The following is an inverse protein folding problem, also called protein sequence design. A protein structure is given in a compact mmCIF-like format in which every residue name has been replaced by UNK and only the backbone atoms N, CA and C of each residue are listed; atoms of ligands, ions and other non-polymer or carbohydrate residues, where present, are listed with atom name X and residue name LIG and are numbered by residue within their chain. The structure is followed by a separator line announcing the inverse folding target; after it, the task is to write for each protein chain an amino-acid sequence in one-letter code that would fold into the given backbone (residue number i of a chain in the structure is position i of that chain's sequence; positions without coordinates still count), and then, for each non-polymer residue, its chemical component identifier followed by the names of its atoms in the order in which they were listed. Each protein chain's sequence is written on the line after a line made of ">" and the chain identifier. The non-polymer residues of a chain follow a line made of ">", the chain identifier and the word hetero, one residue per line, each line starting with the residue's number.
data_IF_849744383499
#
_entry.id   IF_849744383499
#
_cell.length_a   1.000
_cell.length_b   1.000
_cell.length_c   1.000
_cell.angle_alpha   90.00
_cell.angle_beta   90.00
_cell.angle_gamma   90.00
#
_symmetry.space_group_name_H-M   'P 1'
#
loop_
_entity.id
_entity.type
_entity.pdbx_description
1 polymer ?
#
# COMPACT_ATOMS: atom_id res chain seq x y z
N UNK A 1 -23.13 7.15 -8.32
CA UNK A 1 -24.19 6.20 -8.39
C UNK A 1 -25.07 6.43 -9.29
N UNK A 2 -25.51 8.36 -10.20
CA UNK A 2 -26.77 8.36 -11.23
C UNK A 2 -25.88 7.28 -12.38
N UNK A 3 -24.69 7.19 -13.03
CA UNK A 3 -24.01 6.24 -14.12
C UNK A 3 -23.64 4.87 -13.85
N UNK A 4 -24.15 4.81 -12.51
CA UNK A 4 -24.48 3.23 -11.87
C UNK A 4 -25.81 2.81 -12.03
N UNK A 5 -26.60 3.57 -11.79
CA UNK A 5 -28.05 3.21 -12.17
C UNK A 5 -28.62 3.70 -13.55
N UNK A 6 -27.99 4.29 -14.34
CA UNK A 6 -27.95 4.35 -15.68
C UNK A 6 -27.31 3.61 -16.77
N UNK A 7 -26.42 2.53 -15.85
CA UNK A 7 -25.69 1.25 -16.81
C UNK A 7 -26.46 0.00 -16.34
N UNK A 8 -27.11 0.08 -15.27
CA UNK A 8 -27.97 -1.31 -14.73
C UNK A 8 -29.07 -1.18 -15.67
N UNK A 9 -29.48 -0.01 -16.09
CA UNK A 9 -31.08 0.11 -16.68
C UNK A 9 -30.52 -0.28 -17.94
N UNK A 10 -29.95 0.15 -18.75
CA UNK A 10 -29.01 0.00 -19.94
C UNK A 10 -28.59 -0.98 -20.64
N UNK A 11 -28.15 -2.10 -20.23
CA UNK A 11 -27.69 -3.34 -19.89
C UNK A 11 -28.68 -4.14 -19.01
N UNK A 12 -29.72 -3.70 -18.44
CA UNK A 12 -30.80 -4.68 -17.96
C UNK A 12 -30.17 -5.52 -16.63
N UNK A 13 -29.44 -5.02 -16.07
CA UNK A 13 -28.24 -6.07 -15.19
C UNK A 13 -29.35 -6.37 -13.83
N UNK A 14 -29.63 -7.45 -13.80
CA UNK A 14 -30.55 -7.97 -12.73
C UNK A 14 -31.82 -8.32 -12.89
N UNK A 15 -31.92 -8.42 -14.07
CA UNK A 15 -33.02 -8.45 -14.77
C UNK A 15 -34.06 -10.00 -15.29
N UNK A 16 -32.75 -10.74 -15.76
CA UNK A 16 -32.83 -12.16 -15.91
C UNK A 16 -32.35 -13.08 -15.08
N UNK A 17 -32.00 -14.38 -14.99
CA UNK A 17 -31.54 -15.40 -14.26
C UNK A 17 -29.85 -15.70 -14.06
N UNK A 18 -29.70 -14.76 -14.93
CA UNK A 18 -28.06 -14.66 -15.11
C UNK A 18 -27.77 -13.71 -14.01
N UNK A 19 -26.47 -14.34 -13.15
CA UNK A 19 -25.86 -13.28 -12.52
C UNK A 19 -25.01 -12.08 -12.95
N UNK A 20 -25.32 -10.81 -12.43
CA UNK A 20 -24.59 -10.01 -12.63
C UNK A 20 -23.20 -9.18 -11.96
N UNK A 21 -22.33 -8.82 -12.38
CA UNK A 21 -22.07 -7.93 -11.60
C UNK A 21 -21.25 -6.73 -12.15
N UNK A 22 -21.86 -5.68 -10.91
CA UNK A 22 -21.58 -4.44 -10.98
C UNK A 22 -20.46 -3.92 -10.11
N UNK A 23 -18.98 -3.51 -10.71
CA UNK A 23 -17.87 -3.18 -9.95
C UNK A 23 -17.51 -1.52 -10.03
N UNK A 24 -18.12 -0.69 -8.88
CA UNK A 24 -18.05 0.48 -8.40
C UNK A 24 -16.68 0.65 -8.10
N UNK A 25 -15.88 1.85 -8.31
CA UNK A 25 -15.08 2.25 -7.18
C UNK A 25 -15.10 3.82 -7.54
N UNK A 26 -15.27 4.27 -5.63
CA UNK A 26 -15.60 5.54 -5.14
C UNK A 26 -14.49 5.96 -4.67
N UNK A 27 -14.30 7.19 -4.88
CA UNK A 27 -12.94 7.94 -4.21
C UNK A 27 -13.53 8.51 -3.30
N UNK A 28 -13.04 8.99 -2.12
CA UNK A 28 -13.76 9.40 -1.17
C UNK A 28 -12.45 10.37 -0.15
N UNK A 29 -11.51 10.41 -1.32
CA UNK A 29 -10.23 11.21 -0.96
C UNK A 29 -10.46 12.83 -1.47
N UNK A 30 -10.49 13.85 -0.73
CA UNK A 30 -10.27 15.61 -1.29
C UNK A 30 -8.92 15.31 -2.26
N UNK A 31 -8.77 16.00 -3.18
CA UNK A 31 -7.46 16.29 -4.03
C UNK A 31 -6.82 16.93 -2.66
N UNK A 32 -6.98 18.04 -1.86
CA UNK A 32 -6.16 18.53 -1.21
C UNK A 32 -6.05 18.00 0.24
N UNK A 33 -6.29 16.51 0.39
CA UNK A 33 -6.35 15.59 1.52
C UNK A 33 -4.93 15.10 1.57
N UNK A 34 -4.22 15.06 0.30
CA UNK A 34 -2.89 14.64 0.25
C UNK A 34 -1.84 14.06 1.37
N UNK A 35 -1.84 15.20 2.29
CA UNK A 35 -1.04 15.29 3.16
C UNK A 35 -1.55 15.14 4.86
N UNK A 36 -2.63 15.15 5.10
CA UNK A 36 -3.14 15.75 6.59
C UNK A 36 -4.64 15.20 7.12
N UNK A 37 -5.37 14.75 6.02
CA UNK A 37 -6.57 14.58 6.41
C UNK A 37 -7.58 13.50 6.35
N UNK A 38 -6.72 12.51 7.10
CA UNK A 38 -7.94 11.40 7.98
C UNK A 38 -8.82 11.73 8.53
N UNK A 39 -9.16 12.74 9.28
CA UNK A 39 -9.82 13.16 10.33
C UNK A 39 -10.30 14.66 10.21
N UNK A 40 -10.23 14.83 8.68
CA UNK A 40 -10.71 16.47 8.47
C UNK A 40 -12.09 16.61 8.73
N UNK A 41 -12.78 17.57 8.93
CA UNK A 41 -14.42 18.05 8.56
C UNK A 41 -14.99 17.34 7.13
N UNK A 42 -13.89 17.76 6.31
CA UNK A 42 -14.26 17.46 4.75
C UNK A 42 -14.56 16.02 4.47
N UNK A 43 -13.42 15.31 5.45
CA UNK A 43 -13.40 13.58 5.01
C UNK A 43 -14.17 13.03 5.56
N UNK A 44 -14.98 13.70 6.95
CA UNK A 44 -16.30 13.20 7.98
C UNK A 44 -17.33 13.70 6.87
N UNK A 45 -17.92 14.65 6.15
CA UNK A 45 -18.69 14.83 5.11
C UNK A 45 -18.56 14.47 4.11
N UNK A 46 -17.65 14.02 3.56
CA UNK A 46 -17.61 12.83 2.16
C UNK A 46 -18.27 11.68 2.42
N UNK A 47 -17.83 10.74 3.60
CA UNK A 47 -18.33 9.97 4.43
C UNK A 47 -19.79 9.78 4.24
N UNK A 48 -20.42 11.22 5.18
CA UNK A 48 -21.76 10.91 5.24
C UNK A 48 -22.15 10.93 3.42
N UNK A 49 -22.02 11.92 2.90
CA UNK A 49 -22.23 12.00 1.50
C UNK A 49 -22.01 10.26 1.02
N UNK A 50 -21.77 9.96 1.01
CA UNK A 50 -20.84 8.46 0.63
C UNK A 50 -21.56 7.52 1.32
N UNK A 51 -22.37 7.73 2.17
CA UNK A 51 -23.59 6.99 3.28
C UNK A 51 -24.99 7.34 2.48
N UNK A 52 -25.02 8.20 2.51
CA UNK A 52 -26.66 8.90 1.49
C UNK A 52 -26.54 8.40 -0.41
N UNK A 53 -25.82 8.44 -0.52
CA UNK A 53 -25.31 8.11 -2.12
C UNK A 53 -25.30 6.25 -2.21
N UNK A 54 -25.16 5.64 -1.45
CA UNK A 54 -25.22 4.26 -1.07
C UNK A 54 -26.57 3.65 -0.75
N UNK A 55 -27.36 4.82 0.34
CA UNK A 55 -28.51 4.49 0.50
C UNK A 55 -29.66 4.52 -0.47
N UNK A 56 -29.45 5.87 -1.39
CA UNK A 56 -29.55 5.95 -2.48
C UNK A 56 -30.00 4.89 -3.37
N UNK A 57 -28.53 4.42 -3.44
CA UNK A 57 -28.69 3.25 -4.83
C UNK A 57 -29.38 2.03 -4.35
N UNK A 58 -29.40 2.21 -3.30
CA UNK A 58 -30.04 0.45 -2.77
C UNK A 58 -31.64 0.65 -3.08
N UNK A 59 -31.89 1.79 -2.45
CA UNK A 59 -33.71 2.61 -2.37
C UNK A 59 -34.03 1.83 -4.25
N UNK A 60 -32.86 2.36 -4.84
CA UNK A 60 -32.58 2.68 -6.72
C UNK A 60 -33.12 1.04 -7.01
N UNK A 61 -32.19 0.66 -6.35
CA UNK A 61 -32.13 -1.02 -7.14
C UNK A 61 -33.22 -1.71 -6.30
N UNK A 62 -33.70 -1.39 -5.03
CA UNK A 62 -34.53 -2.06 -4.67
C UNK A 62 -35.94 -1.90 -5.43
N UNK A 63 -36.38 -0.96 -5.77
CA UNK A 63 -37.55 -0.41 -6.52
C UNK A 63 -37.57 -0.92 -8.03
N UNK A 64 -36.51 -1.13 -8.74
CA UNK A 64 -36.61 -1.83 -9.96
C UNK A 64 -36.13 -2.87 -10.06
N UNK A 65 -35.35 -4.00 -9.51
CA UNK A 65 -35.51 -5.24 -9.28
C UNK A 65 -35.63 -5.92 -7.98
N UNK A 66 -35.92 -5.48 -7.38
CA UNK A 66 -36.37 -6.56 -6.18
C UNK A 66 -35.32 -6.17 -5.47
N UNK A 67 -35.45 -6.18 -3.95
CA UNK A 67 -34.62 -6.06 -2.86
C UNK A 67 -33.55 -7.59 -2.53
N UNK A 68 -34.26 -8.69 -2.81
CA UNK A 68 -34.34 -10.07 -2.85
C UNK A 68 -33.00 -10.44 -3.90
N UNK A 69 -33.11 -9.57 -4.99
CA UNK A 69 -32.34 -9.98 -6.27
C UNK A 69 -31.02 -9.20 -6.40
N UNK A 70 -30.48 -8.63 -5.20
CA UNK A 70 -28.99 -8.10 -5.52
C UNK A 70 -28.20 -8.17 -3.84
N UNK A 71 -27.03 -8.40 -4.20
CA UNK A 71 -26.51 -8.16 -3.09
C UNK A 71 -25.72 -7.20 -2.99
N UNK A 72 -24.94 -5.97 -2.07
CA UNK A 72 -23.92 -5.40 -1.82
C UNK A 72 -22.76 -5.67 -0.98
N UNK A 73 -21.28 -5.72 -1.99
CA UNK A 73 -20.17 -5.95 -0.96
C UNK A 73 -19.50 -4.86 -1.31
N UNK A 74 -19.44 -3.82 -0.08
CA UNK A 74 -18.25 -2.51 -0.15
C UNK A 74 -16.96 -3.48 0.84
N UNK A 75 -16.01 -2.85 0.13
CA UNK A 75 -14.92 -3.22 0.42
C UNK A 75 -13.64 -1.80 0.48
N UNK A 76 -13.56 -1.33 1.81
CA UNK A 76 -12.36 -0.43 2.18
C UNK A 76 -10.99 -0.78 1.04
N UNK A 77 -10.23 0.48 1.17
CA UNK A 77 -9.17 -0.07 0.21
C UNK A 77 -8.03 0.51 2.23
N UNK A 78 -6.73 -0.49 1.93
CA UNK A 78 -5.74 -0.12 2.60
C UNK A 78 -5.62 0.88 3.34
N UNK A 79 -5.68 1.95 4.37
CA UNK A 79 -5.17 3.18 4.31
C UNK A 79 -3.60 2.95 4.31
N UNK A 80 -3.25 3.93 4.00
CA UNK A 80 -1.92 4.56 3.75
C UNK A 80 -1.78 4.81 5.49
N UNK A 81 -0.95 4.46 6.57
CA UNK A 81 -0.56 4.62 7.57
C UNK A 81 -0.96 6.63 8.01
N UNK A 82 -0.87 6.81 9.04
CA UNK A 82 -1.03 8.06 8.97
C UNK A 82 -0.27 8.80 9.01
N UNK A 83 -0.25 10.51 8.31
CA UNK A 83 0.23 11.27 8.18
C UNK A 83 1.53 11.77 9.01
N UNK A 84 2.80 12.17 9.04
CA UNK A 84 3.67 12.74 9.96
C UNK A 84 2.65 13.97 10.85
N UNK A 85 1.64 14.49 10.71
CA UNK A 85 1.32 15.37 11.30
C UNK A 85 0.36 14.70 12.35
N UNK A 86 -0.55 14.44 11.71
CA UNK A 86 -1.31 13.40 12.74
C UNK A 86 -0.16 12.36 13.43
N UNK A 87 0.41 12.02 13.59
CA UNK A 87 1.44 11.44 14.24
C UNK A 87 1.94 12.26 15.49
N UNK A 88 2.38 13.37 14.84
CA UNK A 88 2.92 14.49 15.80
C UNK A 88 1.46 14.85 16.38
N UNK A 89 0.62 15.16 15.99
CA UNK A 89 -0.59 15.51 17.09
C UNK A 89 -0.90 14.74 17.92
N UNK A 90 -0.36 13.27 18.02
CA UNK A 90 -0.81 12.18 18.89
C UNK A 90 0.31 12.00 19.72
N UNK A 91 1.74 12.94 19.63
CA UNK A 91 2.87 13.16 20.38
C UNK A 91 3.73 11.66 20.44
N UNK A 92 2.96 10.98 19.10
CA UNK A 92 3.99 9.80 18.99
C UNK A 92 5.25 10.50 18.19
N UNK A 93 6.66 10.25 18.52
CA UNK A 93 7.97 10.81 17.81
C UNK A 93 7.72 10.06 16.52
N UNK A 94 7.96 10.97 15.73
CA UNK A 94 8.24 10.77 14.10
C UNK A 94 9.93 10.27 13.61
N UNK A 95 10.37 9.29 13.18
CA UNK A 95 11.41 9.28 12.73
C UNK A 95 11.87 9.56 11.26
N UNK A 96 12.78 9.89 11.05
CA UNK A 96 13.55 9.90 9.37
C UNK A 96 14.68 9.42 8.94
N UNK A 97 14.43 8.52 7.69
CA UNK A 97 15.05 7.48 7.36
C UNK A 97 15.57 7.97 6.48
N UNK A 98 17.06 8.58 5.90
CA UNK A 98 17.08 8.80 3.98
C UNK A 98 17.95 7.78 3.66
N UNK A 99 17.17 7.13 2.57
CA UNK A 99 17.56 6.61 1.88
C UNK A 99 18.79 6.77 0.93
N UNK A 100 18.96 7.85 0.74
CA UNK A 100 20.41 8.20 -0.28
C UNK A 100 21.37 8.15 0.65
N UNK A 101 21.32 8.59 1.74
CA UNK A 101 22.59 8.73 2.91
C UNK A 101 22.49 6.96 3.03
N UNK A 102 21.75 6.43 3.11
CA UNK A 102 21.69 4.75 3.47
C UNK A 102 22.88 4.10 2.57
N UNK A 103 22.02 4.46 1.25
CA UNK A 103 23.32 4.26 0.09
C UNK A 103 24.14 4.48 -0.09
N UNK A 104 24.72 6.05 0.49
CA UNK A 104 26.41 6.60 0.02
C UNK A 104 26.92 5.41 1.40
N UNK A 105 26.69 5.56 1.99
CA UNK A 105 27.22 4.91 3.40
C UNK A 105 26.99 3.07 3.68
N UNK A 106 26.45 2.64 2.71
CA UNK A 106 26.19 1.81 1.85
C UNK A 106 27.51 1.24 0.68
N UNK A 107 27.58 2.10 0.22
CA UNK A 107 28.91 2.41 -0.89
C UNK A 107 30.17 2.57 -0.54
N UNK A 108 30.39 2.78 0.76
CA UNK A 108 31.46 3.65 1.58
C UNK A 108 31.57 2.12 2.20
N UNK A 109 31.07 1.45 2.51
CA UNK A 109 31.25 0.10 3.37
C UNK A 109 31.63 -0.86 2.01
N UNK A 110 31.09 -1.14 1.25
CA UNK A 110 31.47 -1.41 -0.20
C UNK A 110 32.89 -1.72 -0.47
N UNK A 111 32.99 -0.28 -0.56
CA UNK A 111 34.50 0.66 -1.05
C UNK A 111 35.63 0.02 0.25
N UNK A 112 35.09 0.10 1.29
CA UNK A 112 36.41 -0.77 2.33
C UNK A 112 36.29 -2.24 2.24
N UNK A 113 35.72 -2.76 1.69
CA UNK A 113 35.96 -4.19 1.88
C UNK A 113 36.51 -4.88 0.20
N UNK A 114 36.18 -4.25 -0.77
CA UNK A 114 36.71 -4.93 -2.29
C UNK A 114 37.15 -3.65 -3.00
N UNK A 115 37.18 -2.71 -2.78
CA UNK A 115 38.48 -1.27 -2.93
C UNK A 115 36.98 -0.16 -3.73
N UNK A 116 38.32 0.73 -3.78
CA UNK A 116 37.59 2.33 -4.50
C UNK A 116 36.94 2.49 -5.57
N UNK A 117 35.51 1.98 -5.75
CA UNK A 117 34.79 1.53 -6.96
C UNK A 117 33.37 1.93 -6.61
N UNK A 118 32.34 2.46 -7.28
CA UNK A 118 31.14 2.92 -7.29
C UNK A 118 30.55 1.85 -7.43
N UNK A 119 30.38 1.02 -6.45
CA UNK A 119 29.68 -0.27 -5.56
C UNK A 119 27.72 0.15 -5.93
N UNK A 120 27.60 1.38 -5.31
CA UNK A 120 26.03 1.45 -5.37
C UNK A 120 25.90 2.47 -6.14
N UNK A 121 24.46 2.11 -7.10
CA UNK A 121 24.07 3.35 -7.76
C UNK A 121 22.86 4.31 -6.94
N UNK A 122 22.39 3.65 -6.48
CA UNK A 122 21.92 4.47 -5.16
C UNK A 122 20.71 3.81 -4.66
N UNK A 123 19.70 4.93 -3.59
CA UNK A 123 18.90 4.05 -2.54
C UNK A 123 17.50 4.82 -3.51
N UNK A 124 16.08 3.88 -3.65
CA UNK A 124 15.02 4.55 -4.58
C UNK A 124 13.32 3.96 -3.36
N UNK A 125 13.33 4.59 -2.74
CA UNK A 125 11.91 3.66 -1.91
C UNK A 125 12.43 3.15 -0.75
N UNK A 126 12.25 1.89 -1.26
CA UNK A 126 12.77 0.51 0.42
C UNK A 126 13.94 0.29 -0.66
N UNK A 127 14.57 0.67 -1.21
CA UNK A 127 15.38 -0.15 -1.97
C UNK A 127 16.77 0.25 -1.71
N UNK A 128 17.78 -0.43 -2.04
CA UNK A 128 19.06 -0.21 -2.53
C UNK A 128 19.86 -0.75 -4.05
N UNK A 129 20.45 -0.08 -4.71
CA UNK A 129 20.39 -0.49 -6.03
C UNK A 129 22.03 -0.62 -6.22
N UNK A 130 22.93 -2.01 -6.58
CA UNK A 130 24.25 -2.31 -6.83
C UNK A 130 24.06 -2.10 -8.53
N UNK A 131 25.81 -1.78 -8.41
CA UNK A 131 25.92 -1.67 -9.61
C UNK A 131 26.76 -3.12 -10.08
N UNK A 132 25.82 -3.61 -10.80
CA UNK A 132 25.70 -5.29 -11.12
C UNK A 132 26.79 -5.01 -12.26
N UNK A 133 27.06 -3.81 -13.62
CA UNK A 133 27.84 -4.28 -14.86
C UNK A 133 29.39 -4.30 -13.43
N UNK A 134 29.43 -3.43 -12.70
CA UNK A 134 31.04 -3.82 -11.98
C UNK A 134 31.18 -4.90 -11.46
N UNK A 135 29.95 -5.59 -10.47
CA UNK A 135 29.69 -6.80 -9.61
C UNK A 135 30.32 -7.74 -10.83
N UNK A 136 29.26 -7.64 -12.02
CA UNK A 136 29.65 -8.96 -13.09
C UNK A 136 31.33 -8.76 -13.71
N UNK A 137 32.01 -7.29 -13.87
CA UNK A 137 32.84 -7.15 -14.91
C UNK A 137 34.45 -7.74 -13.19
N UNK A 138 33.70 -7.62 -12.00
CA UNK A 138 35.09 -7.90 -11.43
C UNK A 138 34.82 -9.75 -10.97
N UNK A 139 33.69 -10.31 -11.60
CA UNK A 139 33.53 -11.81 -11.53
C UNK A 139 32.53 -12.07 -10.06
N UNK A 140 32.40 -11.13 -9.41
CA UNK A 140 31.96 -11.51 -8.21
C UNK A 140 30.33 -12.34 -7.93
N UNK A 141 29.95 -12.60 -7.04
CA UNK A 141 28.90 -13.30 -6.36
C UNK A 141 27.58 -12.13 -6.57
N UNK A 142 26.90 -12.01 -7.12
CA UNK A 142 25.65 -10.62 -6.82
C UNK A 142 24.99 -11.32 -5.70
N UNK A 143 24.33 -12.05 -5.44
CA UNK A 143 23.66 -12.83 -3.95
C UNK A 143 24.42 -12.37 -2.66
N UNK A 144 25.87 -12.97 -2.68
CA UNK A 144 26.98 -12.47 -1.45
C UNK A 144 26.96 -11.45 -1.33
N UNK A 145 27.03 -10.32 -2.51
CA UNK A 145 27.06 -9.06 -2.34
C UNK A 145 25.84 -8.03 -1.31
N UNK A 146 24.92 -8.74 -2.13
CA UNK A 146 23.29 -8.37 -1.90
C UNK A 146 22.91 -8.62 -0.08
N UNK A 147 23.63 -10.17 0.17
CA UNK A 147 23.51 -10.56 1.40
C UNK A 147 24.30 -10.02 2.60
N UNK A 148 25.56 -8.78 2.03
CA UNK A 148 26.26 -8.41 2.91
C UNK A 148 25.52 -6.94 3.02
N UNK A 149 24.99 -6.53 2.02
CA UNK A 149 24.56 -5.43 2.15
C UNK A 149 22.89 -5.50 2.70
N UNK A 150 22.66 -6.15 2.68
CA UNK A 150 20.71 -6.85 3.49
C UNK A 150 21.88 -7.04 4.95
N UNK A 151 22.84 -7.31 5.23
CA UNK A 151 23.01 -7.23 6.86
C UNK A 151 23.97 -6.12 7.07
N UNK A 152 24.39 -5.58 6.27
CA UNK A 152 24.75 -4.10 6.67
C UNK A 152 23.68 -3.04 7.14
N UNK A 153 22.69 -3.38 6.10
CA UNK A 153 21.63 -2.44 6.31
C UNK A 153 20.51 -2.54 7.60
N UNK A 154 20.88 -3.36 8.23
CA UNK A 154 20.40 -4.17 9.44
C UNK A 154 20.60 -3.39 10.62
N UNK A 155 22.08 -2.87 10.80
CA UNK A 155 22.76 -1.83 11.81
C UNK A 155 22.18 -0.67 11.71
N UNK A 156 21.55 -0.60 11.07
CA UNK A 156 20.90 1.44 10.30
C UNK A 156 20.01 1.12 11.41
N UNK A 157 19.75 1.94 12.47
CA UNK A 157 18.33 2.68 13.63
C UNK A 157 17.40 2.81 12.49
N UNK A 158 16.05 1.98 12.64
CA UNK A 158 15.21 2.57 12.19
C UNK A 158 14.83 1.00 11.20
N UNK A 159 15.71 0.45 10.59
CA UNK A 159 15.64 -0.78 9.90
C UNK A 159 15.45 -1.94 10.48
N UNK A 160 13.94 -2.53 10.16
CA UNK A 160 13.16 -3.46 11.17
C UNK A 160 13.73 -5.05 10.33
N UNK A 161 13.77 -5.08 8.90
CA UNK A 161 14.54 -6.18 8.12
C UNK A 161 14.91 -5.64 7.14
N UNK A 162 15.87 -6.30 6.65
CA UNK A 162 16.96 -6.44 4.89
C UNK A 162 17.04 -7.55 4.21
N UNK A 163 16.50 -7.92 3.42
CA UNK A 163 16.49 -9.05 2.27
C UNK A 163 17.39 -8.79 1.42
N UNK A 164 18.31 -9.31 0.59
CA UNK A 164 18.37 -9.79 -1.29
C UNK A 164 17.15 -9.80 -1.37
N UNK A 165 17.02 -9.08 -2.70
CA UNK A 165 15.46 -9.33 -3.67
C UNK A 165 14.82 -10.62 -3.95
N UNK A 166 15.90 -11.50 -3.81
CA UNK A 166 15.10 -13.14 -4.27
C UNK A 166 14.97 -13.48 -3.26
N UNK A 167 15.11 -13.13 -1.92
CA UNK A 167 14.64 -13.57 -0.20
C UNK A 167 13.20 -12.56 -0.42
N UNK A 168 13.34 -11.57 -0.76
CA UNK A 168 12.33 -10.49 -0.17
C UNK A 168 11.15 -11.16 -1.05
N UNK A 169 10.89 -11.27 -2.24
CA UNK A 169 10.00 -11.93 -3.38
C UNK A 169 9.45 -13.23 -2.79
N UNK A 170 10.17 -13.77 -1.49
CA UNK A 170 9.15 -15.08 -0.60
C UNK A 170 9.02 -14.74 0.35
N UNK A 171 9.63 -13.40 0.59
CA UNK A 171 8.70 -13.25 2.16
C UNK A 171 7.49 -12.62 2.26
N UNK A 172 7.32 -12.70 3.70
CA UNK A 172 5.79 -11.62 4.28
C UNK A 172 5.49 -10.45 2.95
N UNK A 173 6.52 -9.78 2.99
CA UNK A 173 6.47 -8.70 1.88
C UNK A 173 6.33 -8.77 0.68
N UNK A 174 6.33 -9.39 -0.33
CA UNK A 174 6.33 -10.00 -1.43
C UNK A 174 5.07 -8.95 -1.97
N UNK A 175 4.25 -9.36 -1.65
CA UNK A 175 3.19 -8.04 -1.90
C UNK A 175 3.37 -6.37 -2.29
N UNK A 176 4.27 -6.28 -1.17
CA UNK A 176 4.77 -4.62 -1.71
C UNK A 176 6.37 -4.36 -3.02
N UNK A 177 5.96 -5.58 -3.34
CA UNK A 177 7.42 -5.34 -3.89
C UNK A 177 6.70 -5.85 -5.72
N UNK A 178 7.03 -4.87 -6.25
CA UNK A 178 7.11 -4.85 -7.57
C UNK A 178 8.21 -5.53 -8.57
N UNK A 179 8.49 -6.93 -9.15
CA UNK A 179 9.79 -6.81 -9.54
C UNK A 179 10.36 -6.46 -10.36
N UNK A 180 9.76 -5.47 -11.85
CA UNK A 180 10.20 -4.98 -12.62
C UNK A 180 11.10 -3.86 -11.78
N UNK A 181 10.45 -3.36 -10.99
CA UNK A 181 11.28 -1.97 -10.68
C UNK A 181 11.72 -2.07 -9.42
N UNK A 182 12.10 -3.32 -8.49
CA UNK A 182 12.43 -3.60 -7.75
C UNK A 182 14.43 -3.19 -7.87
N UNK A 183 14.81 -3.09 -6.42
CA UNK A 183 16.21 -2.83 -6.73
C UNK A 183 17.23 -4.09 -5.85
N UNK A 184 18.11 -4.08 -5.76
CA UNK A 184 18.86 -5.49 -5.24
C UNK A 184 18.89 -5.93 -3.46
N UNK A 185 18.68 -4.77 -2.73
CA UNK A 185 18.26 -5.44 -1.60
C UNK A 185 16.95 -4.15 -0.87
N UNK A 186 16.25 -5.44 -0.82
CA UNK A 186 15.06 -4.75 0.02
C UNK A 186 15.00 -4.49 1.23
N UNK A 187 14.41 -3.25 2.19
CA UNK A 187 14.50 -2.92 3.28
C UNK A 187 12.86 -2.75 3.89
N UNK A 188 12.93 -2.75 5.62
CA UNK A 188 11.32 -2.63 5.73
C UNK A 188 12.03 -1.62 7.20
N UNK A 189 11.26 -0.30 7.24
CA UNK A 189 11.79 0.36 8.50
C UNK A 189 10.20 -0.10 9.39
N UNK A 190 10.85 -0.41 10.66
CA UNK A 190 10.25 -0.21 11.84
C UNK A 190 8.98 0.63 11.85
N UNK A 191 7.58 0.59 12.73
CA UNK A 191 6.46 1.82 13.01
C UNK A 191 7.15 3.06 13.51
N UNK A 192 6.39 4.12 12.71
CA UNK A 192 6.92 5.53 12.72
C UNK A 192 8.26 6.25 12.65
N UNK A 193 8.82 5.31 11.67
CA UNK A 193 9.84 5.95 10.76
C UNK A 193 9.21 6.11 9.49
N UNK A 194 9.79 7.29 8.51
CA UNK A 194 9.30 8.06 7.52
C UNK A 194 10.70 7.88 6.11
N UNK A 195 10.22 7.15 5.46
CA UNK A 195 11.40 7.36 4.29
C UNK A 195 11.80 8.53 3.67
N UNK A 196 12.71 9.59 3.72
CA UNK A 196 12.75 10.52 3.38
C UNK A 196 13.68 10.40 1.85
N UNK A 197 14.13 11.34 1.00
CA UNK A 197 15.00 11.61 -0.48
C UNK A 197 15.66 12.69 0.01
N UNK A 198 16.40 12.78 -1.07
CA UNK A 198 17.30 14.43 -1.40
C UNK A 198 16.34 15.25 -1.52
N UNK A 199 15.48 15.23 -2.33
CA UNK A 199 14.46 16.05 -3.12
C UNK A 199 13.34 16.32 -1.86
N UNK A 200 13.18 16.16 -0.48
CA UNK A 200 12.26 16.28 0.23
C UNK A 200 10.92 16.09 -0.30
N UNK A 201 10.93 14.75 -0.75
CA UNK A 201 9.59 14.10 -1.11
C UNK A 201 10.18 13.15 -0.08
N UNK A 202 8.95 13.11 1.16
CA UNK A 202 8.28 11.92 2.38
C UNK A 202 7.83 11.41 1.25
N UNK A 203 8.35 10.18 1.26
CA UNK A 203 7.71 8.94 0.57
C UNK A 203 6.89 8.60 1.72
N UNK A 204 5.39 8.57 1.63
CA UNK A 204 4.38 8.81 3.09
C UNK A 204 5.36 7.21 3.20
N UNK A 205 5.23 7.38 4.71
CA UNK A 205 5.61 6.30 5.01
C UNK A 205 4.65 4.75 4.86
N UNK A 206 5.63 3.38 4.65
CA UNK A 206 4.93 2.19 4.47
C UNK A 206 4.20 2.26 6.14
N UNK A 207 4.04 2.96 6.59
CA UNK A 207 3.84 2.62 8.13
C UNK A 207 2.93 0.96 7.81
N UNK A 208 3.44 0.15 8.07
CA UNK A 208 2.42 -1.44 8.09
C UNK A 208 1.37 -1.02 8.33
N UNK A 209 0.37 -0.44 6.75
CA UNK A 209 -1.20 -0.05 7.19
C UNK A 209 -1.39 -1.95 7.39
N UNK A 210 -2.35 -2.06 8.96
CA UNK A 210 -2.76 -3.72 8.79
C UNK A 210 -3.77 -3.72 7.52
N UNK A 211 -2.99 -4.34 6.66
CA UNK A 211 -3.95 -4.80 5.46
C UNK A 211 -4.90 -5.11 5.45
N UNK A 212 -5.59 -4.77 6.95
CA UNK A 212 -7.03 -5.13 7.04
C UNK A 212 -8.12 -4.31 6.86
N UNK A 213 -8.89 -4.07 6.04
CA UNK A 213 -10.05 -3.18 5.52
C UNK A 213 -11.60 -3.79 5.56
N UNK A 214 -12.36 -2.27 6.22
CA UNK A 214 -13.47 -2.89 6.19
C UNK A 214 -14.26 -3.29 5.50
N UNK A 215 -15.10 -4.53 5.79
CA UNK A 215 -15.98 -5.19 4.28
C UNK A 215 -17.23 -5.39 5.01
N UNK A 216 -17.97 -4.51 4.07
CA UNK A 216 -19.32 -4.04 4.92
C UNK A 216 -20.35 -5.35 3.56
N UNK A 217 -21.44 -6.03 4.18
CA UNK A 217 -21.84 -6.82 3.27
C UNK A 217 -23.18 -6.29 3.65
N UNK A 218 -24.50 -6.79 2.37
CA UNK A 218 -25.81 -6.21 2.68
C UNK A 218 -26.29 -6.93 1.60
N UNK A 219 -27.33 -8.27 1.74
CA UNK A 219 -28.04 -8.68 1.04
C UNK A 219 -29.54 -8.60 1.80
N UNK A 220 -30.68 -8.62 0.76
CA UNK A 220 -32.11 -8.66 0.99
C UNK A 220 -32.59 -9.99 1.24
N UNK A 221 -31.98 -11.14 1.07
CA UNK A 221 -32.26 -12.71 1.50
C UNK A 221 -31.49 -12.56 3.16
N UNK A 222 -31.00 -12.37 3.37
CA UNK A 222 -30.11 -12.48 4.47
C UNK A 222 -30.20 -11.67 5.92
N UNK A 223 -30.59 -11.96 7.14
CA UNK A 223 -30.50 -11.55 8.34
C UNK A 223 -29.52 -11.48 9.20
N UNK A 224 -28.83 -12.20 8.78
CA UNK A 224 -27.13 -11.61 9.27
C UNK A 224 -26.12 -12.25 8.60
N UNK A 225 -24.41 -11.48 8.52
CA UNK A 225 -23.98 -12.13 8.09
C UNK A 225 -22.56 -12.62 9.45
N UNK A 226 -21.93 -13.99 8.95
CA UNK A 226 -20.54 -13.97 10.38
C UNK A 226 -19.92 -13.20 10.38
N UNK A 227 -19.70 -12.41 11.74
CA UNK A 227 -18.71 -11.58 12.09
C UNK A 227 -17.59 -12.14 12.64
N UNK A 228 -16.61 -11.69 11.49
CA UNK A 228 -15.31 -12.33 11.77
C UNK A 228 -14.70 -11.71 10.73
N UNK A 229 -12.81 -12.33 10.77
CA UNK A 229 -11.69 -11.78 9.77
C UNK A 229 -11.76 -12.24 8.86
N UNK A 230 -12.06 -12.06 7.33
CA UNK A 230 -11.93 -13.24 6.74
C UNK A 230 -10.54 -12.67 5.59
N UNK A 231 -9.79 -13.59 4.66
CA UNK A 231 -8.85 -13.59 3.89
C UNK A 231 -9.31 -12.95 2.37
N UNK A 232 -8.63 -12.48 1.78
CA UNK A 232 -8.95 -11.16 0.78
C UNK A 232 -9.35 -12.94 -0.50
N UNK A 233 -9.02 -14.09 -0.21
CA UNK A 233 -9.29 -14.96 -0.53
C UNK A 233 -10.64 -15.50 -0.48
N UNK A 234 -11.42 -15.39 0.81
CA UNK A 234 -12.76 -16.03 0.81
C UNK A 234 -13.84 -14.70 0.12
N UNK A 235 -13.61 -13.83 -0.64
CA UNK A 235 -14.19 -12.85 -1.03
C UNK A 235 -14.82 -13.50 -2.52
#
# INVERSE_FOLDING_TARGET
>A
IEMALALQQAQKLGTDLTPDLLLLQLNTLSPKAQSDAMESAEQEDMYIGLNQDLGFLMEQLGKRIGKENYQILVVGRPVKGYSASTLSMANLAVQHFNVDRAAALTGTYLMAIYGHERWVDGGYGPFIYLNRMLIEKKRMSLETIQRQVANFLMDFEGVQVAYPIHEAITSEDKQSIYRKHAGDVYFRLQDNWLLDTKEGHTFDAVIQSDPSVPVLYWSGRMSAFPEGILQATDI
#
